data_IF_236653172200
#
_entry.id   IF_236653172200
#
_cell.length_a   1.000
_cell.length_b   1.000
_cell.length_c   1.000
_cell.angle_alpha   90.00
_cell.angle_beta   90.00
_cell.angle_gamma   90.00
#
_symmetry.space_group_name_H-M   'P 1'
#
loop_
_entity.id
_entity.type
_entity.pdbx_description
1 polymer ?
#
# COMPACT_ATOMS: atom_id res chain seq x y z
N UNK A 1 15.42 7.75 0.47
CA UNK A 1 15.04 8.83 0.65
C UNK A 1 13.54 8.79 1.73
N UNK A 2 14.00 9.65 2.51
CA UNK A 2 12.62 10.07 3.49
C UNK A 2 12.12 11.03 3.56
N UNK A 3 10.30 10.65 3.65
CA UNK A 3 9.31 12.28 3.11
C UNK A 3 8.93 12.31 4.84
N UNK A 4 8.75 14.04 4.77
CA UNK A 4 8.35 14.75 6.16
C UNK A 4 6.92 14.76 5.82
N UNK A 5 5.94 14.44 6.68
CA UNK A 5 4.49 14.36 6.50
C UNK A 5 4.08 15.24 7.32
N UNK A 6 3.43 16.61 7.10
CA UNK A 6 2.53 17.58 7.89
C UNK A 6 1.72 17.01 8.55
N UNK A 7 1.12 17.17 9.84
CA UNK A 7 -0.07 17.11 10.79
C UNK A 7 -0.41 15.97 10.75
N UNK A 8 1.07 14.77 10.37
CA UNK A 8 0.40 13.30 10.55
C UNK A 8 1.52 12.50 12.01
N UNK A 9 0.28 11.73 12.89
CA UNK A 9 1.29 11.49 13.91
C UNK A 9 2.01 9.44 13.49
N UNK A 10 2.68 9.11 14.09
CA UNK A 10 3.48 8.15 13.85
C UNK A 10 2.86 6.88 14.11
N UNK A 11 1.65 6.91 15.02
CA UNK A 11 0.38 6.27 15.22
C UNK A 11 -0.55 5.53 14.33
N UNK A 12 -0.96 7.26 13.13
CA UNK A 12 -1.78 7.13 12.05
C UNK A 12 -0.95 6.20 10.71
N UNK A 13 0.48 5.99 10.77
CA UNK A 13 0.62 5.17 9.31
C UNK A 13 1.52 4.14 10.08
N UNK A 14 0.86 2.90 9.17
CA UNK A 14 0.98 1.54 9.26
C UNK A 14 1.97 1.24 7.92
N UNK A 15 3.02 0.13 8.49
CA UNK A 15 3.65 -0.76 7.09
C UNK A 15 2.75 -1.77 6.75
N UNK A 16 3.05 -1.34 5.44
CA UNK A 16 2.03 -1.78 4.28
C UNK A 16 1.37 -0.80 3.37
N UNK A 17 1.07 0.62 4.18
CA UNK A 17 0.63 1.39 3.26
C UNK A 17 1.42 1.92 2.65
N UNK A 18 1.13 2.87 1.64
CA UNK A 18 1.97 3.47 0.26
C UNK A 18 1.44 4.76 0.08
N UNK A 19 2.73 5.76 0.18
CA UNK A 19 2.79 6.96 -0.15
C UNK A 19 2.14 7.06 -1.56
N UNK A 20 1.08 7.80 -2.28
CA UNK A 20 0.15 7.82 -3.79
C UNK A 20 -0.77 9.16 -4.13
N UNK A 21 -0.06 9.92 -5.08
CA UNK A 21 -0.82 11.40 -5.37
C UNK A 21 -2.31 10.74 -5.38
N UNK A 22 -2.87 11.82 -4.92
CA UNK A 22 -4.36 11.83 -4.54
C UNK A 22 -4.99 11.09 -5.77
N UNK A 23 -5.91 10.14 -5.23
CA UNK A 23 -6.96 9.43 -6.85
C UNK A 23 -6.09 8.22 -7.74
N UNK A 24 -4.82 8.04 -7.64
CA UNK A 24 -4.03 7.44 -8.53
C UNK A 24 -4.11 5.65 -7.76
N UNK A 25 -4.92 5.63 -6.33
CA UNK A 25 -4.74 4.34 -6.16
C UNK A 25 -5.63 4.18 -5.17
N UNK A 26 -6.69 2.80 -5.27
CA UNK A 26 -7.68 2.80 -4.11
C UNK A 26 -7.37 1.41 -3.37
N UNK A 27 -7.49 1.53 -2.58
CA UNK A 27 -7.22 -0.41 -1.56
C UNK A 27 -8.86 -0.98 -1.58
N UNK A 28 -8.46 -1.78 -2.36
CA UNK A 28 -9.21 -3.23 -3.08
C UNK A 28 -8.92 -4.57 -2.09
N UNK A 29 -9.76 -5.02 -1.32
CA UNK A 29 -9.84 -6.35 -0.50
C UNK A 29 -10.16 -7.54 -1.51
N UNK A 30 -11.07 -7.63 -2.49
CA UNK A 30 -11.24 -8.91 -3.32
C UNK A 30 -10.48 -8.53 -5.10
N UNK A 31 -10.09 -9.33 -5.19
CA UNK A 31 -9.33 -9.16 -6.56
C UNK A 31 -8.98 -10.45 -7.70
N UNK A 32 -9.16 -10.71 -8.43
CA UNK A 32 -8.64 -11.77 -9.19
C UNK A 32 -7.24 -12.06 -9.87
N UNK A 33 -5.94 -13.35 -9.81
CA UNK A 33 -4.84 -13.36 -9.93
C UNK A 33 -4.52 -14.18 -10.48
N UNK A 34 -3.98 -14.38 -11.12
CA UNK A 34 -3.54 -15.78 -11.97
C UNK A 34 -2.11 -16.07 -11.38
N UNK A 35 -2.38 -17.14 -10.48
CA UNK A 35 -1.01 -17.61 -9.64
C UNK A 35 -0.27 -18.73 -10.27
N UNK A 36 0.81 -18.72 -10.79
CA UNK A 36 1.61 -19.96 -11.18
C UNK A 36 2.24 -20.94 -9.81
N UNK A 37 1.71 -22.28 -10.07
CA UNK A 37 2.24 -22.91 -8.59
C UNK A 37 3.52 -23.68 -9.09
N UNK A 38 4.45 -23.52 -8.72
CA UNK A 38 5.52 -23.99 -8.91
C UNK A 38 5.88 -25.37 -8.39
N UNK A 39 5.78 -26.54 -8.84
CA UNK A 39 6.06 -28.13 -8.56
C UNK A 39 7.75 -28.36 -8.02
N UNK A 40 7.79 -28.49 -6.51
CA UNK A 40 8.95 -29.27 -5.76
C UNK A 40 9.82 -29.64 -6.84
#
# INVERSE_FOLDING_TARGET
VGLLLRGIEREEIERGQVMAKPGSIKPATTFKAQVYVLTK
#
